data_IF_172989825160
#
_entry.id   IF_172989825160
#
_cell.length_a   1.000
_cell.length_b   1.000
_cell.length_c   1.000
_cell.angle_alpha   90.00
_cell.angle_beta   90.00
_cell.angle_gamma   90.00
#
_symmetry.space_group_name_H-M   'P 1'
#
loop_
_entity.id
_entity.type
_entity.pdbx_description
1 polymer ?
#
# COMPACT_ATOMS: atom_id res chain seq x y z
N UNK A 1 -12.74 11.00 -43.75
CA UNK A 1 -13.39 10.35 -42.79
C UNK A 1 -11.91 10.09 -42.07
N UNK A 2 -11.66 10.51 -41.32
CA UNK A 2 -10.64 10.45 -40.19
C UNK A 2 -10.64 9.04 -40.08
N UNK A 3 -10.06 8.06 -40.55
CA UNK A 3 -9.17 6.51 -39.49
C UNK A 3 -9.10 7.15 -38.22
N UNK A 4 -9.19 7.06 -37.18
CA UNK A 4 -8.63 6.88 -35.55
C UNK A 4 -7.12 5.48 -35.92
N UNK A 5 -6.42 6.35 -36.09
CA UNK A 5 -4.97 5.42 -36.71
C UNK A 5 -4.60 4.85 -34.93
N UNK A 6 -5.02 4.93 -33.97
CA UNK A 6 -4.94 4.17 -32.93
C UNK A 6 -6.15 3.37 -31.66
N UNK A 7 -6.31 2.48 -32.22
CA UNK A 7 -7.54 1.49 -31.92
C UNK A 7 -7.15 1.33 -30.07
N UNK A 8 -7.43 1.98 -28.85
CA UNK A 8 -7.17 2.43 -28.25
C UNK A 8 -8.32 0.85 -26.91
N UNK A 9 -7.44 -0.08 -26.60
CA UNK A 9 -8.24 -1.33 -25.47
C UNK A 9 -8.47 -0.55 -24.95
N UNK A 10 -9.81 0.07 -24.46
CA UNK A 10 -10.37 0.66 -23.27
C UNK A 10 -10.54 -0.88 -22.09
N UNK A 11 -10.66 -1.98 -22.40
CA UNK A 11 -10.79 -2.80 -21.21
C UNK A 11 -9.78 -3.31 -20.59
N UNK A 12 -8.67 -3.14 -21.46
CA UNK A 12 -6.75 -3.85 -21.57
C UNK A 12 -6.40 -2.41 -20.18
N UNK A 13 -6.74 -1.10 -20.74
CA UNK A 13 -6.50 -0.39 -19.66
C UNK A 13 -7.27 0.09 -18.40
N UNK A 14 -8.59 -0.05 -18.95
CA UNK A 14 -9.27 -0.21 -17.17
C UNK A 14 -8.81 -1.15 -16.00
N UNK A 15 -8.58 -2.68 -16.57
CA UNK A 15 -8.06 -3.60 -15.96
C UNK A 15 -6.55 -3.01 -15.42
N UNK A 16 -6.04 -2.88 -15.71
CA UNK A 16 -4.40 -2.39 -15.62
C UNK A 16 -4.58 -1.53 -14.46
N UNK A 17 -5.44 -0.15 -14.76
CA UNK A 17 -5.67 0.89 -14.16
C UNK A 17 -6.51 0.54 -12.55
N UNK A 18 -7.03 -0.26 -12.62
CA UNK A 18 -7.81 -0.69 -11.34
C UNK A 18 -7.07 -1.57 -10.75
N UNK A 19 -5.98 -2.42 -11.18
CA UNK A 19 -4.67 -3.35 -10.20
C UNK A 19 -4.00 -2.04 -9.78
N UNK A 20 -3.12 -1.31 -10.60
CA UNK A 20 -2.42 -0.20 -9.89
C UNK A 20 -2.84 0.56 -8.84
N UNK A 21 -4.32 0.84 -9.11
CA UNK A 21 -4.86 2.15 -8.10
C UNK A 21 -5.06 0.86 -6.70
N UNK A 22 -5.71 0.16 -6.98
CA UNK A 22 -5.62 -1.10 -5.90
C UNK A 22 -4.26 -1.54 -4.82
N UNK A 23 -3.13 -1.56 -5.74
CA UNK A 23 -1.91 -1.86 -5.24
C UNK A 23 -1.71 -0.35 -4.32
N UNK A 24 -1.57 0.48 -5.03
CA UNK A 24 -1.02 1.82 -4.40
C UNK A 24 -2.23 2.00 -3.26
N UNK A 25 -3.29 1.97 -3.47
CA UNK A 25 -3.71 2.11 -1.71
C UNK A 25 -3.65 1.47 -1.13
N UNK A 26 -3.60 -0.33 -1.15
CA UNK A 26 -2.90 -1.17 -0.39
C UNK A 26 -1.65 -0.65 0.65
N UNK A 27 -0.70 -0.28 -0.37
CA UNK A 27 0.64 -0.03 0.10
C UNK A 27 0.54 1.30 1.02
N UNK A 28 -0.30 2.42 0.62
CA UNK A 28 -0.84 3.59 1.29
C UNK A 28 -1.25 3.32 2.61
N UNK A 29 -2.38 2.39 2.55
CA UNK A 29 -2.63 1.72 3.71
C UNK A 29 -2.08 1.67 4.65
N UNK A 30 -1.09 0.12 4.54
CA UNK A 30 0.01 -0.56 5.12
C UNK A 30 1.13 0.39 5.50
N UNK A 31 1.91 1.26 5.07
CA UNK A 31 2.59 2.29 5.30
C UNK A 31 1.83 3.26 6.35
N UNK A 32 0.87 3.57 6.48
CA UNK A 32 -0.29 4.14 7.47
C UNK A 32 0.15 3.53 8.54
N UNK A 33 -1.11 2.50 8.58
CA UNK A 33 -0.63 1.48 9.55
C UNK A 33 0.76 1.21 10.22
N UNK A 34 1.84 1.10 9.27
CA UNK A 34 2.84 0.94 10.03
C UNK A 34 3.53 1.58 10.94
N UNK A 35 3.25 2.45 10.33
CA UNK A 35 3.92 4.59 11.35
C UNK A 35 2.57 4.17 12.49
N UNK A 36 1.29 4.14 12.44
CA UNK A 36 0.82 4.12 13.54
C UNK A 36 1.01 3.32 14.56
N UNK A 37 1.43 2.18 14.20
CA UNK A 37 2.57 1.30 15.31
C UNK A 37 3.44 1.00 16.04
N UNK A 38 4.39 2.39 14.67
CA UNK A 38 5.57 2.81 15.25
C UNK A 38 5.54 4.37 16.34
N UNK A 39 4.46 4.93 16.26
CA UNK A 39 3.91 5.76 17.09
C UNK A 39 3.57 4.84 18.56
N UNK A 40 2.62 4.40 18.37
CA UNK A 40 1.89 2.91 19.86
C UNK A 40 3.26 2.57 20.38
N UNK A 41 4.00 2.16 19.75
CA UNK A 41 4.92 1.62 20.28
C UNK A 41 5.95 2.17 20.78
N UNK A 42 5.89 3.74 20.53
CA UNK A 42 7.14 4.27 20.62
C UNK A 42 8.69 3.47 20.32
N UNK A 43 8.57 3.17 18.78
CA UNK A 43 9.89 2.08 18.50
C UNK A 43 9.38 1.81 17.14
N UNK A 44 10.75 1.83 16.12
CA UNK A 44 10.52 1.36 14.64
C UNK A 44 10.57 -0.27 14.86
N UNK A 45 10.38 -1.01 13.90
CA UNK A 45 10.63 -2.29 13.58
C UNK A 45 11.71 -2.51 13.45
N UNK A 46 12.31 -3.58 14.57
CA UNK A 46 13.75 -3.99 15.06
C UNK A 46 14.51 -2.62 15.96
N UNK A 47 14.01 -1.47 16.01
CA UNK A 47 15.27 -0.60 16.42
C UNK A 47 15.16 -1.22 18.08
N UNK A 48 16.11 -0.93 18.71
CA UNK A 48 16.73 -1.49 20.33
C UNK A 48 16.33 0.35 21.15
N UNK A 49 15.53 0.43 21.61
CA UNK A 49 14.82 1.05 22.54
C UNK A 49 14.41 1.10 23.63
N UNK A 50 14.58 1.48 25.31
CA UNK A 50 14.77 1.48 26.14
C UNK A 50 13.44 1.84 26.34
N UNK A 51 12.61 3.13 25.59
CA UNK A 51 11.22 3.54 25.71
C UNK A 51 10.13 2.77 25.00
N UNK A 52 10.20 1.04 25.00
CA UNK A 52 9.84 0.24 23.58
C UNK A 52 8.50 -0.01 24.58
N UNK A 53 7.49 -0.08 24.25
CA UNK A 53 6.24 0.62 25.06
C UNK A 53 5.32 -1.56 24.41
N UNK A 54 5.88 -2.13 22.99
CA UNK A 54 5.21 -3.21 23.36
C UNK A 54 6.14 -3.95 21.81
N UNK A 55 5.96 -5.04 21.42
CA UNK A 55 6.44 -5.65 20.30
C UNK A 55 5.29 -6.15 19.27
N UNK A 56 5.62 -6.28 17.94
CA UNK A 56 4.96 -6.51 16.52
C UNK A 56 4.82 -7.82 16.68
N UNK A 57 3.58 -8.75 16.40
CA UNK A 57 2.80 -9.99 16.46
C UNK A 57 2.67 -10.40 14.95
N UNK A 58 3.43 -10.17 14.14
CA UNK A 58 3.11 -10.24 12.73
C UNK A 58 2.38 -9.54 11.94
N UNK A 59 1.42 -9.67 10.79
CA UNK A 59 0.55 -9.14 10.01
C UNK A 59 -0.53 -10.62 10.23
N UNK A 60 -2.15 -10.15 9.82
CA UNK A 60 -3.22 -10.89 9.39
C UNK A 60 -3.79 -10.30 7.93
N UNK A 61 -4.48 -10.81 7.17
CA UNK A 61 -4.68 -10.86 6.08
C UNK A 61 -6.31 -10.26 6.18
N UNK A 62 -6.63 -9.14 5.48
CA UNK A 62 -7.59 -8.29 5.43
C UNK A 62 -8.33 -8.42 4.15
#
# INVERSE_FOLDING_TARGET
>A
MSEKIIQLNEDLIKNNLKDLVRDSVEETLNALLDHEADELINAEKYERTDGRQGYRSGHYDR
#
